data_IF_569162707778
#
_entry.id   IF_569162707778
#
_cell.length_a   1.000
_cell.length_b   1.000
_cell.length_c   1.000
_cell.angle_alpha   90.00
_cell.angle_beta   90.00
_cell.angle_gamma   90.00
#
_symmetry.space_group_name_H-M   'P 1'
#
loop_
_entity.id
_entity.type
_entity.pdbx_description
1 polymer ?
#
# COMPACT_ATOMS: atom_id res chain seq x y z
N UNK A 1 24.55 -2.84 -0.07
CA UNK A 1 23.13 -2.23 0.59
C UNK A 1 22.10 -3.16 -0.29
N UNK A 2 21.73 -4.61 0.39
CA UNK A 2 20.59 -4.29 -0.66
C UNK A 2 19.15 -3.73 -0.64
N UNK A 3 19.43 -3.73 -2.16
CA UNK A 3 18.00 -2.56 -2.12
C UNK A 3 16.84 -3.14 -2.37
N UNK A 4 15.59 -2.74 -1.08
CA UNK A 4 14.52 -3.69 -0.73
C UNK A 4 13.41 -2.74 -1.36
N UNK A 5 12.42 -3.36 -2.60
CA UNK A 5 11.20 -2.47 -3.08
C UNK A 5 10.26 -2.28 -1.86
N UNK A 6 9.97 -1.44 -1.66
CA UNK A 6 9.43 -0.49 -0.44
C UNK A 6 7.65 -0.09 -1.17
N UNK A 7 6.68 -0.55 -0.98
CA UNK A 7 5.28 -0.26 -1.81
C UNK A 7 4.40 0.02 -0.57
N UNK A 8 4.12 1.34 -0.19
CA UNK A 8 3.26 1.57 0.98
C UNK A 8 1.74 1.96 -0.01
N UNK A 9 1.14 1.37 0.76
CA UNK A 9 -1.09 1.38 0.62
C UNK A 9 -1.69 1.58 1.96
N UNK A 10 -2.79 1.74 1.73
CA UNK A 10 -3.96 2.00 2.86
C UNK A 10 -5.62 1.76 1.85
N UNK A 11 -6.28 1.14 2.91
CA UNK A 11 -7.38 1.35 1.87
C UNK A 11 -8.37 2.59 2.77
N UNK A 12 -8.74 3.83 2.00
CA UNK A 12 -9.41 4.96 2.57
C UNK A 12 -11.09 4.45 2.94
N UNK A 13 -11.24 5.72 3.05
CA UNK A 13 -12.96 5.90 3.80
C UNK A 13 -13.56 5.57 2.61
N UNK A 14 -13.12 5.89 1.23
CA UNK A 14 -14.38 5.71 0.11
C UNK A 14 -13.71 4.56 -0.40
N UNK A 15 -13.35 3.46 -0.08
CA UNK A 15 -13.07 2.09 -0.61
C UNK A 15 -11.97 2.14 -1.94
N UNK A 16 -11.37 3.43 -1.65
CA UNK A 16 -9.78 3.01 -2.74
C UNK A 16 -8.78 2.77 -1.85
N UNK A 17 -8.18 2.26 -2.87
CA UNK A 17 -6.20 1.51 -2.17
C UNK A 17 -5.07 2.72 -3.22
N UNK A 18 -5.04 3.74 -2.50
CA UNK A 18 -4.21 4.53 -2.73
C UNK A 18 -2.31 4.14 -2.58
N UNK A 19 -1.81 3.80 -3.14
CA UNK A 19 -0.21 3.12 -3.89
C UNK A 19 0.38 4.53 -3.27
N UNK A 20 1.12 4.73 -2.20
CA UNK A 20 2.18 5.13 -1.81
C UNK A 20 3.68 5.05 -2.26
N UNK A 21 4.10 6.18 -3.62
CA UNK A 21 5.43 5.78 -3.45
C UNK A 21 6.63 6.68 -3.29
N UNK A 22 7.85 6.46 -3.76
CA UNK A 22 8.77 7.65 -3.06
C UNK A 22 10.01 7.19 -2.29
N UNK A 23 11.19 8.27 -2.22
CA UNK A 23 12.24 8.09 -1.45
C UNK A 23 12.09 8.01 0.01
N UNK A 24 13.27 7.54 0.45
CA UNK A 24 13.95 6.73 2.01
C UNK A 24 12.93 8.17 3.20
N UNK A 25 12.99 9.37 2.81
CA UNK A 25 11.96 10.24 3.64
C UNK A 25 10.81 10.46 3.16
N UNK A 26 10.05 10.74 2.37
CA UNK A 26 8.57 11.56 1.78
C UNK A 26 8.73 10.30 0.49
N UNK A 27 6.81 10.17 0.80
CA UNK A 27 6.27 9.75 -1.00
C UNK A 27 6.49 11.12 -1.43
N UNK A 28 6.66 10.47 -2.80
CA UNK A 28 6.81 11.40 -3.94
C UNK A 28 5.50 11.50 -5.15
N UNK A 29 4.75 10.15 -4.75
CA UNK A 29 4.14 10.07 -6.05
C UNK A 29 2.53 8.89 -5.39
N UNK A 30 1.20 9.24 -5.78
CA UNK A 30 0.14 8.60 -5.27
C UNK A 30 -0.22 8.12 -6.10
N UNK A 31 -0.56 6.66 -6.59
CA UNK A 31 -1.32 6.10 -7.70
C UNK A 31 -2.86 5.01 -6.84
N UNK A 32 -3.54 4.74 -8.15
CA UNK A 32 -4.75 4.29 -7.77
C UNK A 32 -4.55 2.78 -8.49
N UNK A 33 -4.91 1.70 -7.84
CA UNK A 33 -5.09 0.87 -8.67
C UNK A 33 -6.34 0.29 -9.35
N UNK A 34 -6.31 0.04 -10.25
CA UNK A 34 -7.51 -0.92 -10.96
C UNK A 34 -8.45 -1.50 -10.08
N UNK A 35 -9.68 -1.52 -10.28
CA UNK A 35 -11.03 -2.07 -9.91
C UNK A 35 -10.61 -4.05 -9.13
N UNK A 36 -10.15 -4.58 -10.32
CA UNK A 36 -9.44 -5.85 -10.36
C UNK A 36 -8.68 -6.35 -9.58
N UNK A 37 -7.13 -5.42 -9.28
CA UNK A 37 -6.74 -5.32 -8.53
C UNK A 37 -6.86 -4.89 -6.83
N UNK A 38 -7.72 -3.45 -7.00
CA UNK A 38 -8.54 -3.58 -5.24
C UNK A 38 -9.29 -4.66 -4.89
N UNK A 39 -10.11 -5.67 -5.75
CA UNK A 39 -10.46 -6.67 -5.43
C UNK A 39 -9.73 -7.55 -4.78
N UNK A 40 -8.44 -8.19 -5.05
CA UNK A 40 -7.97 -8.76 -4.86
C UNK A 40 -7.05 -8.59 -3.56
N UNK A 41 -6.85 -7.05 -3.39
CA UNK A 41 -5.77 -6.33 -2.35
C UNK A 41 -6.96 -5.75 -0.94
N UNK A 42 -8.42 -5.91 -1.14
CA UNK A 42 -9.56 -5.80 -0.50
C UNK A 42 -9.41 -6.91 0.62
N UNK A 43 -9.23 -8.14 0.10
CA UNK A 43 -9.70 -9.26 0.94
C UNK A 43 -8.29 -9.38 1.72
N UNK A 44 -7.17 -9.02 1.53
CA UNK A 44 -6.10 -8.64 2.85
C UNK A 44 -5.65 -7.75 3.37
N UNK A 45 -6.56 -6.88 3.47
CA UNK A 45 -6.87 -5.46 3.97
C UNK A 45 -7.74 -5.70 4.70
N UNK A 46 -8.01 -6.03 6.03
CA UNK A 46 -9.05 -6.24 7.29
C UNK A 46 -9.53 -4.96 7.21
N UNK A 47 -8.99 -3.73 7.58
CA UNK A 47 -9.56 -2.18 7.95
C UNK A 47 -8.73 -0.71 6.70
N UNK A 48 -9.80 -0.03 6.92
CA UNK A 48 -9.64 1.33 6.65
C UNK A 48 -8.85 2.06 7.37
N UNK A 49 -8.32 1.67 8.46
CA UNK A 49 -7.60 2.77 9.05
C UNK A 49 -5.86 2.71 9.23
N UNK A 50 -5.64 1.41 8.75
CA UNK A 50 -4.61 1.07 8.92
C UNK A 50 -3.38 0.95 7.29
N UNK A 51 -2.02 1.34 8.15
CA UNK A 51 -0.91 1.99 6.61
C UNK A 51 -0.40 0.32 6.86
N UNK A 52 -0.23 -0.12 5.87
CA UNK A 52 0.72 -1.88 4.69
C UNK A 52 1.72 -0.80 3.77
N UNK A 53 2.79 -1.64 4.63
CA UNK A 53 3.64 -1.86 3.43
C UNK A 53 3.67 -3.33 2.90
N UNK A 54 4.34 -3.41 1.45
CA UNK A 54 4.81 -4.63 0.83
C UNK A 54 6.63 -4.69 0.69
N UNK A 55 6.58 -5.43 1.51
CA UNK A 55 8.34 -5.81 1.25
C UNK A 55 8.76 -7.17 0.88
N UNK A 56 9.57 -7.13 -0.26
CA UNK A 56 9.71 -8.49 -1.11
C UNK A 56 8.63 -9.17 -1.24
N UNK A 57 7.63 -8.71 -1.37
CA UNK A 57 6.18 -9.16 -1.24
C UNK A 57 5.44 -9.97 -0.20
N UNK A 58 6.20 -9.60 0.77
CA UNK A 58 5.30 -9.55 2.36
C UNK A 58 4.32 -8.40 2.57
N UNK A 59 3.61 -8.57 3.13
CA UNK A 59 2.26 -7.16 3.76
C UNK A 59 2.56 -6.93 5.38
N UNK A 60 3.40 -6.52 5.79
CA UNK A 60 3.04 -5.85 7.16
C UNK A 60 1.70 -4.62 7.30
N UNK A 61 1.32 -4.78 8.17
CA UNK A 61 0.40 -3.57 9.24
C UNK A 61 1.41 -2.78 9.95
N UNK A 62 1.66 -1.20 9.33
CA UNK A 62 2.61 -1.07 10.04
C UNK A 62 1.86 0.19 11.45
N UNK A 63 0.76 0.62 11.24
CA UNK A 63 -0.44 1.12 12.21
C UNK A 63 -1.77 0.58 12.14
#
# INVERSE_FOLDING_TARGET
MENHEYVYFYKDGNDRIPILTGGTSRFSMIFFIDEAEKKSLSKLLPSNKNLYVMVDGHIFKIL
#
